data_IF_187086544609
#
_entry.id   IF_187086544609
#
_cell.length_a   1.000
_cell.length_b   1.000
_cell.length_c   1.000
_cell.angle_alpha   90.00
_cell.angle_beta   90.00
_cell.angle_gamma   90.00
#
_symmetry.space_group_name_H-M   'P 1'
#
loop_
_entity.id
_entity.type
_entity.pdbx_description
1 polymer ?
#
# COMPACT_ATOMS: atom_id res chain seq x y z
N UNK A 1 17.01 30.28 39.40
CA UNK A 1 16.45 29.87 38.00
C UNK A 1 17.22 29.31 36.34
N UNK A 2 17.47 28.39 35.47
CA UNK A 2 17.83 28.13 34.96
C UNK A 2 16.59 28.04 33.74
N UNK A 3 16.38 28.68 33.00
CA UNK A 3 15.04 27.91 32.15
C UNK A 3 15.68 27.47 31.00
N UNK A 4 15.37 26.93 30.66
CA UNK A 4 15.14 25.46 29.14
C UNK A 4 15.40 26.50 27.83
N UNK A 5 16.35 26.57 27.21
CA UNK A 5 16.51 27.38 25.92
C UNK A 5 15.07 27.24 24.86
N UNK A 6 14.61 27.88 24.43
CA UNK A 6 13.30 28.36 23.41
C UNK A 6 14.57 27.18 22.33
N UNK A 7 13.37 25.95 21.89
CA UNK A 7 13.59 25.46 20.63
C UNK A 7 12.88 25.61 19.60
N UNK A 8 12.69 26.19 18.60
CA UNK A 8 12.30 26.85 17.31
C UNK A 8 12.30 25.33 16.48
N UNK A 9 11.31 24.43 16.60
CA UNK A 9 11.79 23.18 15.47
C UNK A 9 10.20 23.50 14.43
N UNK A 10 10.92 23.07 12.98
CA UNK A 10 10.27 23.54 12.02
C UNK A 10 9.72 22.50 11.37
N UNK A 11 8.10 22.20 11.67
CA UNK A 11 7.27 21.10 10.88
C UNK A 11 7.96 20.62 9.37
N UNK A 12 8.89 19.99 9.15
CA UNK A 12 8.90 19.89 7.57
C UNK A 12 8.00 19.24 6.79
N UNK A 13 6.70 18.13 7.32
CA UNK A 13 5.98 17.87 6.66
C UNK A 13 4.37 17.76 6.91
N UNK A 14 3.61 18.01 6.05
CA UNK A 14 1.78 18.07 6.25
C UNK A 14 2.16 17.01 7.13
N UNK A 15 0.67 16.72 7.80
CA UNK A 15 -0.22 15.71 8.43
C UNK A 15 -0.58 15.24 6.95
N UNK A 16 -0.69 13.47 6.70
CA UNK A 16 -1.27 13.06 5.97
C UNK A 16 -2.68 13.67 5.38
N UNK A 17 -3.27 14.13 4.52
CA UNK A 17 -4.27 14.34 3.99
C UNK A 17 -5.28 13.82 4.67
N UNK A 18 -5.33 11.81 4.24
CA UNK A 18 -6.42 11.10 4.32
C UNK A 18 -6.16 10.60 5.75
N UNK A 19 -5.74 11.29 6.60
CA UNK A 19 -5.88 10.97 8.20
C UNK A 19 -6.64 11.34 9.02
N UNK A 20 -7.92 11.69 8.91
CA UNK A 20 -9.12 12.10 9.55
C UNK A 20 -9.12 12.03 11.22
N UNK A 21 -9.55 12.74 11.92
CA UNK A 21 -9.99 12.62 13.28
C UNK A 21 -10.05 11.57 13.99
N UNK A 22 -11.30 11.04 13.14
CA UNK A 22 -11.78 9.47 13.57
C UNK A 22 -10.17 8.06 13.46
N UNK A 23 -9.73 8.47 12.48
CA UNK A 23 -8.74 7.25 12.45
C UNK A 23 -7.88 7.65 13.72
N UNK A 24 -7.25 9.24 13.78
CA UNK A 24 -6.13 10.18 15.04
C UNK A 24 -6.92 9.47 16.56
N UNK A 25 -8.56 9.10 16.60
CA UNK A 25 -9.04 8.93 18.04
C UNK A 25 -8.67 6.83 18.00
N UNK A 26 -8.87 6.53 17.16
CA UNK A 26 -8.37 5.14 16.90
C UNK A 26 -6.81 4.58 17.09
N UNK A 27 -6.03 5.35 16.66
CA UNK A 27 -4.77 5.38 16.74
C UNK A 27 -4.39 5.91 18.51
N UNK A 28 -5.44 6.47 19.16
CA UNK A 28 -5.07 7.00 20.60
C UNK A 28 -5.59 5.48 21.23
N UNK A 29 -6.72 5.33 21.25
CA UNK A 29 -7.23 4.15 21.78
C UNK A 29 -6.69 3.06 21.32
N UNK A 30 -5.57 2.32 20.08
CA UNK A 30 -4.83 1.59 20.23
C UNK A 30 -3.22 1.60 21.22
N UNK A 31 -3.08 2.93 21.13
CA UNK A 31 -1.97 3.20 22.44
C UNK A 31 -2.29 2.86 23.53
N UNK A 32 -3.91 3.41 24.25
CA UNK A 32 -3.98 3.17 25.11
C UNK A 32 -3.79 1.75 25.97
N UNK A 33 -4.61 0.89 24.57
CA UNK A 33 -4.33 -1.04 24.80
C UNK A 33 -3.14 -1.03 24.88
N UNK A 34 -2.38 -0.50 24.18
CA UNK A 34 -0.63 -1.26 23.83
C UNK A 34 -0.28 -1.09 25.49
N UNK A 35 -0.05 0.30 25.84
CA UNK A 35 0.39 1.18 26.96
C UNK A 35 -0.28 0.22 28.19
N UNK A 36 -1.79 -0.27 28.11
CA UNK A 36 -2.02 -1.37 28.95
C UNK A 36 -1.44 -2.67 28.94
N UNK A 37 -1.53 -3.68 28.15
CA UNK A 37 -1.27 -4.48 27.69
C UNK A 37 0.42 -4.47 28.37
N UNK A 38 0.94 -3.60 27.96
CA UNK A 38 2.90 -3.63 28.43
C UNK A 38 2.90 -3.43 29.86
N UNK A 39 2.36 -2.74 30.46
CA UNK A 39 1.66 -2.88 32.10
C UNK A 39 1.33 -3.89 33.13
N UNK A 40 0.23 -4.57 32.17
CA UNK A 40 -0.18 -5.61 33.17
C UNK A 40 0.55 -6.79 32.59
N UNK A 41 0.60 -7.33 31.14
CA UNK A 41 1.09 -8.68 30.56
C UNK A 41 0.04 -9.60 30.73
N UNK A 42 -1.26 -8.86 30.76
CA UNK A 42 -2.51 -9.70 30.72
C UNK A 42 -2.79 -10.23 29.46
N UNK A 43 -2.89 -11.23 28.91
CA UNK A 43 -3.37 -11.57 27.56
C UNK A 43 -5.01 -11.16 27.11
N UNK A 44 -5.59 -10.54 27.57
CA UNK A 44 -6.93 -10.01 27.34
C UNK A 44 -6.80 -8.90 26.85
N UNK A 45 -5.75 -8.01 27.30
CA UNK A 45 -5.49 -6.68 26.93
C UNK A 45 -4.68 -6.46 25.86
N UNK A 46 -3.44 -7.62 25.06
CA UNK A 46 -3.01 -8.16 24.68
C UNK A 46 -3.63 -8.18 23.52
N UNK A 47 -4.79 -9.19 23.43
CA UNK A 47 -5.89 -9.18 22.03
C UNK A 47 -6.39 -8.50 22.16
N UNK A 48 -7.42 -7.49 22.75
CA UNK A 48 -7.83 -6.29 22.69
C UNK A 48 -6.51 -5.31 21.29
N UNK A 49 -5.58 -5.09 21.92
CA UNK A 49 -4.63 -4.08 21.73
C UNK A 49 -4.18 -5.16 19.92
N UNK A 50 -3.94 -6.16 19.50
CA UNK A 50 -4.40 -7.00 18.31
C UNK A 50 -5.42 -6.42 17.45
N UNK A 51 -6.69 -6.38 17.91
CA UNK A 51 -8.25 -5.93 17.49
C UNK A 51 -8.01 -4.45 16.58
N UNK A 52 -7.39 -3.75 18.36
CA UNK A 52 -7.36 -2.28 17.91
C UNK A 52 -6.14 -2.02 16.40
N UNK A 53 -5.39 -2.50 16.72
CA UNK A 53 -4.06 -2.06 15.59
C UNK A 53 -4.62 -2.50 14.27
N UNK A 54 -5.34 -3.94 13.94
CA UNK A 54 -5.98 -4.25 12.85
C UNK A 54 -6.45 -3.32 12.22
N UNK A 55 -7.42 -2.91 13.22
CA UNK A 55 -8.73 -2.22 12.63
C UNK A 55 -8.24 -0.68 12.36
N UNK A 56 -6.99 -0.57 12.93
CA UNK A 56 -6.45 1.21 12.70
C UNK A 56 -5.99 1.09 11.29
N UNK A 57 -5.33 -0.58 11.05
CA UNK A 57 -4.22 -0.82 9.72
C UNK A 57 -4.97 -0.62 8.24
N UNK A 58 -6.47 -1.18 8.77
CA UNK A 58 -7.80 -0.90 7.79
C UNK A 58 -8.16 0.07 7.34
N UNK A 59 -8.45 0.53 8.51
CA UNK A 59 -8.70 1.94 8.39
C UNK A 59 -7.72 3.19 7.55
N UNK A 60 -6.61 2.63 8.07
CA UNK A 60 -5.50 3.24 7.51
C UNK A 60 -5.17 3.37 5.56
N UNK A 61 -5.28 2.09 5.24
CA UNK A 61 -4.95 1.24 4.28
C UNK A 61 -6.55 2.10 3.32
N UNK A 62 -7.73 1.66 3.68
CA UNK A 62 -9.19 1.91 3.43
C UNK A 62 -8.93 3.61 3.00
N UNK A 63 -8.56 4.74 3.90
CA UNK A 63 -8.43 5.89 3.72
C UNK A 63 -7.56 6.37 2.72
N UNK A 64 -6.57 6.10 2.56
CA UNK A 64 -5.54 6.22 1.37
C UNK A 64 -5.60 6.06 0.05
N UNK A 65 -6.48 4.66 0.00
CA UNK A 65 -7.04 4.34 -1.19
C UNK A 65 -8.13 5.04 -1.35
N UNK A 66 -9.30 5.57 -0.74
CA UNK A 66 -10.10 6.26 -1.00
C UNK A 66 -10.07 7.78 -1.61
N UNK A 67 -8.76 8.29 -0.84
CA UNK A 67 -7.96 9.43 -0.98
C UNK A 67 -7.29 9.42 -2.38
N UNK A 68 -6.79 8.67 -2.70
CA UNK A 68 -5.94 8.33 -3.75
C UNK A 68 -6.76 7.75 -5.62
N UNK A 69 -8.09 7.15 -4.82
CA UNK A 69 -9.23 6.78 -6.24
C UNK A 69 -9.78 8.54 -6.32
N UNK A 70 -10.46 9.09 -5.76
CA UNK A 70 -11.02 10.53 -5.44
C UNK A 70 -9.82 11.56 -6.43
N UNK A 71 -8.71 11.46 -5.75
CA UNK A 71 -7.94 12.43 -6.90
C UNK A 71 -7.69 12.04 -7.98
N UNK A 72 -7.34 10.70 -8.33
CA UNK A 72 -7.31 10.20 -10.10
C UNK A 72 -8.32 10.16 -10.32
N UNK A 73 -9.62 9.78 -9.68
CA UNK A 73 -10.99 9.86 -10.37
C UNK A 73 -11.31 11.33 -10.91
N UNK A 74 -10.98 12.38 -10.60
CA UNK A 74 -11.46 13.73 -10.64
C UNK A 74 -10.46 14.17 -11.59
N UNK A 75 -8.88 13.92 -11.47
CA UNK A 75 -7.80 14.42 -12.50
C UNK A 75 -8.06 13.55 -13.21
N UNK A 76 -8.12 14.49 -14.86
CA UNK A 76 -7.81 14.64 -16.32
C UNK A 76 -6.87 14.95 -16.36
N UNK A 77 -6.21 15.65 -16.32
CA UNK A 77 -5.10 16.06 -17.19
C UNK A 77 -4.11 15.39 -16.12
N UNK A 78 -2.96 15.13 -17.85
CA UNK A 78 -1.91 13.99 -17.59
C UNK A 78 -0.92 14.71 -16.55
N UNK A 79 -0.58 15.80 -16.52
CA UNK A 79 0.56 16.70 -15.92
C UNK A 79 0.13 16.61 -14.17
N UNK A 80 -0.94 16.94 -13.72
CA UNK A 80 -1.61 16.44 -12.74
C UNK A 80 -1.51 15.26 -12.18
N UNK A 81 -2.06 13.95 -13.07
CA UNK A 81 -1.84 12.69 -12.72
C UNK A 81 0.07 12.02 -12.48
N UNK A 82 0.78 12.71 -12.99
CA UNK A 82 2.28 12.40 -13.08
C UNK A 82 2.89 13.41 -11.73
N UNK A 83 2.15 14.01 -11.19
CA UNK A 83 2.86 14.92 -10.31
C UNK A 83 2.38 14.21 -9.09
N UNK A 84 1.17 14.01 -8.95
CA UNK A 84 0.50 12.63 -8.00
C UNK A 84 1.43 11.67 -7.97
N UNK A 85 2.00 11.22 -9.00
CA UNK A 85 2.28 9.68 -9.29
C UNK A 85 3.98 10.12 -8.58
N UNK A 86 4.50 10.51 -9.15
CA UNK A 86 5.55 11.64 -8.43
C UNK A 86 5.64 11.45 -7.08
N UNK A 87 4.44 12.48 -6.38
CA UNK A 87 4.17 12.39 -5.04
C UNK A 87 4.41 11.50 -4.43
N UNK A 88 3.75 10.06 -5.20
CA UNK A 88 3.76 8.49 -4.29
C UNK A 88 5.26 7.80 -4.81
N UNK A 89 5.96 8.68 -5.08
CA UNK A 89 7.60 8.19 -5.31
C UNK A 89 7.69 6.79 -6.57
N UNK A 90 6.68 7.30 -7.66
CA UNK A 90 6.51 6.40 -8.87
C UNK A 90 6.95 7.42 -9.89
N UNK A 91 7.86 7.01 -10.40
CA UNK A 91 8.10 7.93 -11.71
C UNK A 91 9.67 8.80 -11.18
N UNK A 92 9.65 8.68 -10.44
CA UNK A 92 10.49 9.83 -9.84
C UNK A 92 12.33 8.63 -10.38
N UNK A 93 13.30 9.23 -11.67
CA UNK A 93 14.32 9.07 -11.69
C UNK A 93 15.83 8.72 -10.89
N UNK A 94 14.99 8.77 -9.67
CA UNK A 94 16.32 8.58 -8.47
C UNK A 94 16.47 7.32 -7.75
N UNK A 95 15.30 6.46 -8.29
CA UNK A 95 15.65 5.38 -8.58
C UNK A 95 15.79 4.30 -9.52
N UNK A 96 17.33 4.13 -9.73
CA UNK A 96 17.98 3.21 -10.61
C UNK A 96 16.93 1.92 -10.56
N UNK A 97 16.70 1.98 -12.05
CA UNK A 97 15.69 0.62 -12.61
C UNK A 97 16.69 -0.57 -12.12
N UNK A 98 16.18 -1.63 -11.28
CA UNK A 98 16.73 -2.60 -10.90
C UNK A 98 16.12 -4.04 -11.64
N UNK A 99 17.15 -4.79 -12.78
CA UNK A 99 15.86 -5.78 -13.65
C UNK A 99 15.40 -6.86 -12.77
N UNK A 100 16.67 -7.20 -11.26
CA UNK A 100 16.38 -8.54 -10.79
C UNK A 100 15.15 -8.54 -9.75
N UNK A 101 14.74 -7.23 -9.30
CA UNK A 101 13.45 -7.52 -8.44
C UNK A 101 12.23 -7.49 -9.54
N UNK A 102 12.56 -7.47 -10.61
CA UNK A 102 11.06 -7.21 -11.60
C UNK A 102 10.16 -8.83 -11.72
N UNK A 103 11.72 -9.82 -11.86
CA UNK A 103 11.15 -11.44 -12.08
C UNK A 103 10.89 -11.64 -13.41
N UNK A 104 11.18 -10.56 -14.45
CA UNK A 104 11.06 -10.76 -15.88
C UNK A 104 11.78 -9.55 -16.57
N UNK A 105 12.49 -9.97 -18.04
CA UNK A 105 13.23 -9.13 -18.43
C UNK A 105 12.65 -8.37 -19.15
N UNK A 106 13.20 -7.15 -19.90
CA UNK A 106 13.09 -6.21 -20.46
C UNK A 106 12.89 -7.15 -21.94
N UNK A 107 13.63 -7.94 -22.59
CA UNK A 107 13.38 -8.84 -23.43
C UNK A 107 12.61 -9.50 -23.82
N UNK A 108 12.22 -10.24 -22.59
CA UNK A 108 10.80 -11.28 -22.37
C UNK A 108 9.50 -10.25 -22.62
N UNK A 109 9.89 -8.72 -22.48
CA UNK A 109 8.54 -8.11 -22.23
C UNK A 109 8.33 -7.63 -24.20
N UNK A 110 9.64 -7.23 -24.60
CA UNK A 110 9.36 -6.86 -25.67
C UNK A 110 9.35 -7.63 -26.81
N UNK A 111 9.65 -9.32 -26.59
CA UNK A 111 9.53 -10.27 -27.50
C UNK A 111 8.09 -10.54 -27.68
N UNK A 112 7.33 -10.76 -26.01
CA UNK A 112 6.21 -10.80 -25.77
C UNK A 112 5.13 -9.55 -27.05
N UNK A 113 4.91 -8.32 -26.81
CA UNK A 113 4.64 -6.92 -27.67
C UNK A 113 5.10 -7.75 -29.59
N UNK A 114 6.04 -7.93 -29.88
CA UNK A 114 6.34 -7.92 -31.08
C UNK A 114 5.59 -9.23 -31.73
N UNK A 115 6.08 -10.79 -31.07
CA UNK A 115 5.14 -11.61 -31.49
C UNK A 115 3.67 -11.21 -31.20
N UNK A 116 2.68 -10.90 -31.11
CA UNK A 116 1.54 -10.29 -30.41
C UNK A 116 0.79 -9.26 -31.63
N UNK A 117 2.25 -8.28 -32.04
CA UNK A 117 1.56 -7.71 -33.16
C UNK A 117 2.06 -8.29 -34.64
N UNK A 118 2.29 -9.12 -34.41
CA UNK A 118 2.36 -9.97 -36.21
C UNK A 118 1.24 -10.71 -36.56
N UNK A 119 0.22 -10.91 -35.98
CA UNK A 119 -1.13 -11.61 -36.27
C UNK A 119 -2.29 -10.41 -36.87
N UNK A 120 -2.42 -10.31 -38.24
CA UNK A 120 -3.34 -9.47 -38.82
C UNK A 120 -4.53 -9.64 -37.94
N UNK A 121 -5.40 -8.38 -38.28
CA UNK A 121 -6.78 -8.02 -37.79
C UNK A 121 -7.86 -9.19 -36.98
N UNK A 122 -7.30 -9.24 -36.29
CA UNK A 122 -8.25 -10.34 -35.20
C UNK A 122 -9.68 -9.72 -34.84
N UNK A 123 -10.41 -10.29 -35.63
CA UNK A 123 -11.68 -9.91 -35.24
C UNK A 123 -11.72 -10.02 -33.50
N UNK A 124 -11.99 -9.34 -32.80
CA UNK A 124 -11.88 -9.23 -31.45
C UNK A 124 -13.32 -9.99 -31.16
N UNK A 125 -13.61 -11.54 -31.56
CA UNK A 125 -14.15 -12.36 -30.35
C UNK A 125 -13.48 -11.98 -28.76
N UNK A 126 -14.65 -11.50 -28.28
CA UNK A 126 -14.05 -11.85 -26.95
C UNK A 126 -14.78 -13.27 -26.17
N UNK A 127 -13.31 -13.90 -25.70
CA UNK A 127 -13.83 -14.82 -25.22
C UNK A 127 -15.12 -14.85 -24.52
N UNK A 128 -16.43 -15.12 -24.92
CA UNK A 128 -17.43 -15.33 -23.85
C UNK A 128 -17.35 -16.69 -23.22
N UNK A 129 -15.78 -16.64 -22.23
CA UNK A 129 -15.77 -17.48 -21.06
C UNK A 129 -16.52 -17.21 -20.03
N UNK A 130 -17.76 -17.27 -19.87
CA UNK A 130 -18.15 -17.13 -18.76
C UNK A 130 -17.71 -16.99 -17.34
N UNK A 131 -17.06 -15.73 -16.90
CA UNK A 131 -16.94 -15.61 -15.76
C UNK A 131 -16.85 -16.73 -14.47
N UNK A 132 -16.37 -18.10 -14.57
CA UNK A 132 -16.83 -18.84 -13.32
C UNK A 132 -16.07 -18.33 -11.90
N UNK A 133 -16.76 -18.13 -11.27
CA UNK A 133 -16.66 -17.26 -9.73
C UNK A 133 -15.70 -18.18 -9.43
N UNK A 134 -16.29 -19.61 -8.85
CA UNK A 134 -16.19 -21.03 -8.34
C UNK A 134 -14.53 -21.49 -8.33
N UNK A 135 -13.96 -20.95 -9.69
CA UNK A 135 -12.12 -21.25 -10.16
C UNK A 135 -11.80 -20.36 -9.58
N UNK A 136 -12.00 -18.97 -9.17
CA UNK A 136 -11.32 -17.95 -8.36
C UNK A 136 -11.37 -18.26 -6.64
N UNK A 137 -10.84 -19.63 -6.56
CA UNK A 137 -10.78 -19.55 -5.09
C UNK A 137 -9.05 -19.57 -4.53
N UNK A 138 -9.40 -18.87 -3.37
CA UNK A 138 -7.85 -18.63 -3.03
C UNK A 138 -7.87 -19.46 -1.27
N UNK A 139 -8.60 -20.37 -1.01
CA UNK A 139 -9.17 -20.85 -0.21
C UNK A 139 -8.03 -21.23 1.19
N UNK A 140 -7.11 -21.00 1.10
CA UNK A 140 -5.79 -21.48 1.86
C UNK A 140 -4.65 -21.05 1.74
N UNK A 141 -4.55 -20.06 1.41
CA UNK A 141 -3.05 -19.12 1.56
C UNK A 141 -3.19 -18.44 2.98
N UNK A 142 -2.14 -18.73 3.84
CA UNK A 142 -1.67 -18.74 5.16
C UNK A 142 -0.60 -17.60 4.93
N UNK A 143 -0.97 -16.81 5.79
CA UNK A 143 0.61 -16.10 6.16
C UNK A 143 2.02 -16.55 6.17
N UNK A 144 2.01 -17.89 6.39
CA UNK A 144 2.70 -18.57 6.65
C UNK A 144 3.47 -18.91 5.33
N UNK A 145 3.14 -19.57 4.47
CA UNK A 145 3.55 -19.78 3.31
C UNK A 145 3.73 -18.31 2.25
N UNK A 146 3.90 -17.45 2.66
CA UNK A 146 4.40 -15.89 2.59
C UNK A 146 5.95 -15.49 3.40
N UNK A 147 6.23 -16.45 4.21
CA UNK A 147 7.04 -16.23 5.02
C UNK A 147 8.46 -16.60 4.80
N UNK A 148 8.84 -17.34 3.89
CA UNK A 148 9.78 -17.23 2.95
C UNK A 148 10.36 -16.32 1.87
N UNK A 149 9.19 -15.48 1.51
CA UNK A 149 9.46 -14.66 0.54
C UNK A 149 9.76 -13.35 1.35
N UNK A 150 9.11 -13.09 2.43
CA UNK A 150 9.75 -12.01 3.32
C UNK A 150 11.03 -12.14 3.86
N UNK A 151 11.87 -13.44 4.06
CA UNK A 151 13.17 -12.84 4.53
C UNK A 151 14.05 -12.47 3.73
N UNK A 152 13.79 -12.29 2.25
CA UNK A 152 14.25 -12.02 1.55
C UNK A 152 14.71 -10.19 1.30
N UNK A 153 13.44 -9.78 1.94
CA UNK A 153 12.86 -8.42 2.01
C UNK A 153 13.71 -7.38 2.54
N UNK A 154 15.05 -8.12 3.86
CA UNK A 154 15.42 -7.73 4.17
C UNK A 154 17.26 -7.89 3.78
N UNK A 155 18.07 -7.50 2.77
CA UNK A 155 18.96 -7.10 2.58
C UNK A 155 19.07 -5.63 1.66
#
# INVERSE_FOLDING_TARGET
DKHAPVCVSRVKTPPSPWITDEIKLKIKEKEKLRRKADRTGDPYWSELYRSAKNEVNRLRKSARSRYFNQIFSSTTASDQVWKHLRGLGLGSAAREFDETNMGISLDEINQFFVSSSGAGEVEVVAPSVGFCEDKFFFPFIYLEDFVPFFKYLRS
#
